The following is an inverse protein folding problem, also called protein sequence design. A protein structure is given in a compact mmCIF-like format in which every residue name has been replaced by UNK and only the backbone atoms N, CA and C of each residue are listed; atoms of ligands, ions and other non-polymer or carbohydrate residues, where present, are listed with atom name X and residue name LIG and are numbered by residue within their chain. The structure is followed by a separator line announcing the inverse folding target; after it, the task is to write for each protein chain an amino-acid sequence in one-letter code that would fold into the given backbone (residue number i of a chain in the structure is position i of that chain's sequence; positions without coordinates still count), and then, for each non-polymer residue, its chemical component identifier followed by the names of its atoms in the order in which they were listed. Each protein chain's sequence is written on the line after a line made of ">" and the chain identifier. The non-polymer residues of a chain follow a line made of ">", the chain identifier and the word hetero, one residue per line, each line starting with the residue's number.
data_IF_546345307451
#
_entry.id   IF_546345307451
#
_cell.length_a   1.000
_cell.length_b   1.000
_cell.length_c   1.000
_cell.angle_alpha   90.00
_cell.angle_beta   90.00
_cell.angle_gamma   90.00
#
_symmetry.space_group_name_H-M   'P 1'
#
loop_
_entity.id
_entity.type
_entity.pdbx_description
1 polymer ?
#
# COMPACT_ATOMS: atom_id res chain seq x y z
N UNK A 1 -3.71 11.08 -22.33
CA UNK A 1 -2.94 12.15 -20.93
C UNK A 1 -1.62 11.67 -20.81
N UNK A 2 -0.94 12.26 -20.17
CA UNK A 2 0.58 11.93 -19.43
C UNK A 2 0.22 12.03 -17.95
N UNK A 3 0.29 10.87 -17.71
CA UNK A 3 0.54 10.81 -16.24
C UNK A 3 1.73 10.14 -15.73
N UNK A 4 2.08 10.62 -14.80
CA UNK A 4 3.21 10.79 -14.05
C UNK A 4 3.12 9.78 -12.36
N UNK A 5 3.14 8.61 -12.20
CA UNK A 5 3.22 7.84 -11.23
C UNK A 5 4.24 8.12 -9.93
N UNK A 6 4.27 8.64 -8.84
CA UNK A 6 5.22 8.38 -7.96
C UNK A 6 5.49 7.55 -7.10
N UNK A 7 6.47 6.73 -6.72
CA UNK A 7 5.90 5.40 -5.36
C UNK A 7 7.75 5.53 -4.99
N UNK A 8 7.51 4.69 -3.92
CA UNK A 8 9.32 4.38 -3.00
C UNK A 8 8.39 2.54 -3.16
N UNK A 9 7.18 2.04 -3.01
CA UNK A 9 7.22 0.99 -2.89
C UNK A 9 7.46 0.29 -4.77
N UNK A 10 8.20 -0.27 -4.54
CA UNK A 10 8.40 -0.85 -6.26
C UNK A 10 9.05 -2.17 -6.02
N UNK A 11 9.34 -3.25 -7.07
CA UNK A 11 9.60 -4.37 -6.72
C UNK A 11 11.48 -3.83 -7.12
N UNK A 12 11.74 -4.96 -6.27
CA UNK A 12 11.52 -6.28 -6.00
C UNK A 12 10.73 -6.43 -5.27
N UNK A 13 9.89 -5.69 -3.97
CA UNK A 13 9.46 -5.60 -3.31
C UNK A 13 8.17 -6.23 -3.40
N UNK A 14 7.40 -7.35 -3.05
CA UNK A 14 6.03 -7.96 -2.86
C UNK A 14 5.19 -7.48 -1.88
N UNK A 15 4.51 -6.36 -1.75
CA UNK A 15 3.02 -6.10 -0.96
C UNK A 15 2.43 -5.52 -1.91
N UNK A 16 1.12 -5.50 -1.41
CA UNK A 16 -0.14 -4.36 -1.91
C UNK A 16 -0.26 -3.24 -3.03
N UNK A 17 0.77 -2.50 -2.38
CA UNK A 17 0.80 -1.36 -2.70
C UNK A 17 1.87 -1.79 -3.98
N UNK A 18 2.38 -2.52 -4.20
CA UNK A 18 3.46 -2.51 -5.62
C UNK A 18 2.49 -3.09 -6.61
N UNK A 19 1.45 -4.46 -6.20
CA UNK A 19 0.23 -4.72 -6.71
C UNK A 19 -0.37 -3.95 -7.55
N UNK A 20 -1.24 -3.17 -6.32
CA UNK A 20 -1.92 -2.12 -6.96
C UNK A 20 -1.84 -1.13 -7.73
N UNK A 21 -0.18 -0.33 -8.03
CA UNK A 21 0.13 0.42 -8.74
C UNK A 21 0.54 -0.10 -10.09
N UNK A 22 0.78 -1.52 -9.88
CA UNK A 22 0.89 -2.26 -11.70
C UNK A 22 -0.24 -2.71 -12.19
N UNK A 23 -1.10 -2.57 -11.06
CA UNK A 23 -2.52 -2.88 -12.32
C UNK A 23 -3.21 -1.58 -12.12
N UNK A 24 -2.97 -0.50 -11.45
CA UNK A 24 -3.39 0.92 -12.16
C UNK A 24 -2.59 1.26 -13.31
N UNK A 25 -1.13 0.99 -13.17
CA UNK A 25 -0.70 1.54 -14.84
C UNK A 25 -1.14 0.59 -15.64
N UNK A 26 -1.22 -0.59 -15.61
CA UNK A 26 -2.01 -1.61 -16.93
C UNK A 26 -3.29 -0.89 -17.35
N UNK A 27 -3.83 -1.06 -16.41
CA UNK A 27 -5.20 0.00 -16.52
C UNK A 27 -5.65 1.15 -17.21
N UNK A 28 -4.46 2.20 -16.67
CA UNK A 28 -4.26 3.10 -17.07
C UNK A 28 -3.91 3.12 -18.92
N UNK A 29 -3.09 2.29 -19.15
CA UNK A 29 -2.30 2.05 -20.33
C UNK A 29 -3.51 1.69 -21.06
N UNK A 30 -3.97 0.76 -20.72
CA UNK A 30 -5.19 0.19 -22.01
C UNK A 30 -6.36 0.69 -21.61
N UNK A 31 -6.62 2.25 -21.30
CA UNK A 31 -7.42 3.24 -21.60
C UNK A 31 -6.70 4.49 -22.30
N UNK A 32 -5.53 3.66 -23.23
CA UNK A 32 -4.91 4.77 -24.27
C UNK A 32 -4.17 5.91 -23.24
N UNK A 33 -4.26 5.95 -22.31
CA UNK A 33 -2.91 6.94 -21.38
C UNK A 33 -1.61 6.54 -21.45
N UNK A 34 -0.56 7.79 -21.52
CA UNK A 34 1.03 7.59 -21.63
C UNK A 34 1.22 7.54 -20.02
N UNK A 35 1.80 6.48 -19.80
CA UNK A 35 2.10 6.46 -17.77
C UNK A 35 3.53 6.11 -17.58
N UNK A 36 3.96 7.12 -16.82
CA UNK A 36 5.80 6.98 -16.88
C UNK A 36 5.60 7.14 -15.07
N UNK A 37 6.67 5.77 -14.74
CA UNK A 37 6.84 5.41 -13.13
C UNK A 37 7.77 6.25 -12.87
N UNK A 38 7.86 7.02 -11.76
CA UNK A 38 9.30 7.31 -10.81
C UNK A 38 8.75 6.37 -9.73
N UNK A 39 9.87 5.33 -9.36
CA UNK A 39 10.14 4.41 -8.41
C UNK A 39 11.57 4.04 -7.88
N UNK A 40 11.47 3.66 -7.04
CA UNK A 40 13.25 3.80 -6.68
C UNK A 40 14.23 3.04 -7.67
N UNK A 41 13.79 2.69 -8.80
CA UNK A 41 14.52 2.04 -9.72
C UNK A 41 15.43 2.97 -10.62
N UNK A 42 16.46 2.90 -10.28
CA UNK A 42 17.47 4.09 -11.02
C UNK A 42 17.87 5.59 -9.67
N UNK A 43 17.37 5.13 -8.55
CA UNK A 43 17.97 5.99 -7.45
C UNK A 43 19.10 5.33 -6.55
N UNK A 44 20.00 5.53 -5.86
CA UNK A 44 20.89 5.12 -4.32
C UNK A 44 19.94 5.04 -3.22
N UNK A 45 19.82 4.06 -2.95
CA UNK A 45 18.77 3.41 -2.04
C UNK A 45 19.45 2.73 -0.56
N UNK A 46 19.09 3.51 0.13
CA UNK A 46 19.41 2.43 1.88
C UNK A 46 18.07 1.85 1.96
N UNK A 47 18.54 0.58 2.85
CA UNK A 47 17.47 0.34 3.60
C UNK A 47 16.53 0.92 4.85
N UNK A 48 15.10 1.14 5.08
CA UNK A 48 15.03 2.00 6.06
C UNK A 48 15.44 1.55 7.28
N UNK A 49 15.41 2.36 8.22
CA UNK A 49 15.69 1.88 9.64
C UNK A 49 14.55 1.10 10.54
N UNK A 50 15.22 -0.02 10.96
CA UNK A 50 13.82 -1.23 11.31
C UNK A 50 13.08 -2.11 10.52
N UNK A 51 13.30 -1.60 8.94
CA UNK A 51 12.64 -2.37 7.84
C UNK A 51 13.00 -2.46 6.95
N UNK A 52 13.91 -3.26 6.78
CA UNK A 52 15.38 -3.00 5.54
C UNK A 52 14.76 -3.48 3.72
N UNK A 53 13.44 -3.72 3.80
CA UNK A 53 12.45 -4.32 3.13
C UNK A 53 12.22 -3.09 2.00
N UNK A 54 11.94 -1.95 3.05
CA UNK A 54 11.99 -0.46 2.36
C UNK A 54 13.18 0.21 1.53
N UNK A 55 13.48 0.05 0.64
CA UNK A 55 13.88 1.22 0.19
C UNK A 55 14.12 2.25 0.36
N UNK A 56 15.29 3.43 1.04
CA UNK A 56 14.72 4.73 0.84
C UNK A 56 15.93 5.64 -0.08
N UNK A 57 14.85 5.80 -1.30
CA UNK A 57 16.34 6.27 -2.49
C UNK A 57 16.91 7.92 -1.44
N UNK A 58 17.83 7.71 -1.62
CA UNK A 58 19.05 8.88 -1.10
C UNK A 58 18.69 10.11 -2.38
N UNK A 59 18.58 12.05 -1.67
CA UNK A 59 18.89 12.88 -2.33
C UNK A 59 18.07 12.79 -3.90
N UNK A 60 16.57 12.24 -4.05
CA UNK A 60 15.96 12.01 -5.20
C UNK A 60 15.79 13.28 -5.99
N UNK A 61 15.51 14.40 -5.39
CA UNK A 61 15.24 15.81 -5.68
C UNK A 61 15.35 15.94 -6.72
N UNK A 62 16.25 16.39 -7.53
CA UNK A 62 17.24 16.55 -8.88
C UNK A 62 17.04 15.76 -10.09
N UNK A 63 16.86 14.51 -9.58
CA UNK A 63 16.47 13.87 -10.88
C UNK A 63 14.40 13.38 -10.87
N UNK A 64 14.09 13.66 -9.76
CA UNK A 64 13.04 13.82 -9.79
C UNK A 64 12.18 15.01 -10.61
N UNK A 65 13.00 16.08 -10.44
CA UNK A 65 12.28 17.44 -11.02
C UNK A 65 13.22 17.27 -12.36
N UNK A 66 13.73 16.63 -12.96
CA UNK A 66 14.39 16.13 -14.30
C UNK A 66 13.60 15.45 -15.02
N UNK A 67 12.67 14.08 -14.30
CA UNK A 67 11.97 13.50 -14.67
C UNK A 67 10.43 14.09 -15.46
N UNK A 68 10.12 14.86 -13.93
CA UNK A 68 8.75 15.59 -14.25
C UNK A 68 9.09 16.11 -15.27
N UNK A 69 9.88 17.17 -15.08
CA UNK A 69 10.09 18.43 -16.11
C UNK A 69 10.14 18.13 -17.74
N UNK A 70 10.73 16.62 -17.77
CA UNK A 70 11.07 16.18 -19.19
C UNK A 70 9.90 15.46 -19.91
N UNK A 71 9.36 14.68 -18.65
CA UNK A 71 8.23 13.59 -19.35
C UNK A 71 6.70 15.12 -19.50
N UNK A 72 6.68 16.07 -18.82
CA UNK A 72 5.87 16.92 -18.54
C UNK A 72 4.24 16.31 -18.71
N UNK A 73 3.95 16.11 -17.35
CA UNK A 73 2.97 15.77 -17.13
C UNK A 73 1.37 15.97 -17.05
N UNK A 74 0.35 15.41 -17.23
CA UNK A 74 -1.07 16.23 -17.29
C UNK A 74 -1.38 16.32 -15.60
N UNK A 75 -1.08 14.84 -15.16
CA UNK A 75 -1.47 14.71 -14.64
C UNK A 75 -0.59 13.77 -13.45
N UNK A 76 -0.34 13.84 -12.19
CA UNK A 76 1.05 13.57 -10.66
C UNK A 76 -0.10 12.78 -9.82
N UNK A 77 0.51 11.53 -9.79
CA UNK A 77 -0.26 10.49 -8.19
C UNK A 77 1.04 10.61 -7.19
N UNK A 78 1.01 10.98 -6.42
CA UNK A 78 1.95 10.67 -5.20
C UNK A 78 1.45 9.55 -4.76
N UNK A 79 2.25 8.21 -4.78
CA UNK A 79 1.04 7.28 -4.01
C UNK A 79 2.14 6.76 -2.88
N UNK A 80 3.00 7.43 -2.25
CA UNK A 80 3.63 7.18 -0.91
C UNK A 80 4.46 8.32 -0.12
N UNK A 81 4.80 8.09 1.09
CA UNK A 81 5.34 9.60 2.08
C UNK A 81 6.61 9.15 1.91
N UNK A 82 7.05 8.44 0.87
CA UNK A 82 8.69 8.65 1.42
C UNK A 82 9.54 9.73 0.52
N UNK A 83 10.99 9.24 0.23
CA UNK A 83 11.88 10.28 -0.02
C UNK A 83 11.12 10.60 -1.40
N UNK A 84 10.64 9.90 -2.35
CA UNK A 84 10.13 10.34 -3.76
C UNK A 84 9.33 11.30 -3.63
N UNK A 85 8.15 10.51 -2.89
CA UNK A 85 7.10 11.16 -3.31
C UNK A 85 7.52 12.59 -2.09
N UNK A 86 7.71 12.71 -1.15
CA UNK A 86 8.58 14.59 -0.36
C UNK A 86 9.07 15.12 -1.84
N UNK A 87 9.98 14.37 -2.39
CA UNK A 87 10.77 15.42 -3.72
C UNK A 87 9.65 15.40 -4.74
N UNK A 88 8.42 14.76 -5.20
CA UNK A 88 7.95 15.19 -6.44
C UNK A 88 6.74 16.02 -5.56
N UNK A 89 6.19 15.99 -4.23
CA UNK A 89 5.25 16.58 -3.46
C UNK A 89 5.96 18.15 -3.96
N UNK A 90 6.93 18.34 -3.47
CA UNK A 90 7.86 19.72 -2.94
C UNK A 90 8.01 20.33 -4.96
N UNK A 91 8.06 19.42 -5.84
CA UNK A 91 8.24 19.94 -6.81
C UNK A 91 7.06 20.52 -7.34
N UNK A 92 5.58 19.73 -7.12
CA UNK A 92 4.70 19.92 -7.71
C UNK A 92 4.17 21.48 -7.05
N UNK A 93 4.22 21.61 -5.62
CA UNK A 93 3.99 22.63 -4.86
C UNK A 93 4.62 23.98 -5.11
N UNK A 94 5.89 23.79 -5.78
CA UNK A 94 6.61 24.73 -6.04
C UNK A 94 5.99 25.24 -7.59
N UNK A 95 6.28 24.29 -8.40
CA UNK A 95 5.46 25.10 -9.74
C UNK A 95 3.89 25.09 -9.84
N UNK A 96 3.12 25.01 -9.07
CA UNK A 96 1.42 24.77 -9.07
C UNK A 96 0.63 23.91 -9.90
N UNK A 97 1.92 22.56 -9.78
CA UNK A 97 1.44 21.53 -10.69
C UNK A 97 0.32 20.37 -9.76
N UNK A 98 -1.39 20.10 -10.61
CA UNK A 98 -2.01 19.62 -9.87
C UNK A 98 -1.24 18.16 -9.60
N UNK A 99 -1.63 17.49 -8.32
CA UNK A 99 -1.14 16.39 -8.38
C UNK A 99 -2.15 15.43 -7.43
N UNK A 100 -2.17 14.18 -7.10
CA UNK A 100 -3.12 13.49 -5.45
C UNK A 100 -2.54 12.80 -5.31
N UNK A 101 -2.49 12.24 -4.05
CA UNK A 101 -1.78 11.53 -3.31
C UNK A 101 -2.58 10.22 -2.59
N UNK A 102 -2.08 8.62 -2.22
CA UNK A 102 -2.69 7.93 -1.39
C UNK A 102 -1.96 7.73 -0.59
N UNK A 103 -3.04 6.85 0.55
CA UNK A 103 -2.89 7.00 1.88
C UNK A 103 -2.88 5.21 1.74
N UNK A 104 -2.07 4.91 2.03
CA UNK A 104 -2.15 2.81 1.59
C UNK A 104 -1.42 2.32 3.27
N UNK A 105 -0.49 2.82 3.73
CA UNK A 105 -0.42 2.53 4.83
C UNK A 105 -0.62 3.18 6.29
N UNK A 106 -1.03 2.54 7.11
CA UNK A 106 -1.28 3.43 8.52
C UNK A 106 0.19 3.61 9.07
N UNK A 107 0.97 4.87 8.61
CA UNK A 107 2.11 5.17 8.98
C UNK A 107 2.19 5.70 10.34
N UNK A 108 0.72 6.72 10.69
CA UNK A 108 1.30 6.90 12.08
C UNK A 108 1.00 6.15 13.12
N UNK A 109 0.51 5.32 12.46
CA UNK A 109 -0.17 4.19 14.48
C UNK A 109 1.38 3.30 14.23
N UNK A 110 1.88 2.59 12.91
CA UNK A 110 3.34 2.11 12.95
C UNK A 110 4.18 2.88 13.74
N UNK A 111 4.51 3.86 13.24
CA UNK A 111 5.77 4.49 13.74
C UNK A 111 5.50 4.74 15.40
N UNK A 112 4.04 5.15 16.06
CA UNK A 112 3.68 5.36 17.71
C UNK A 112 3.97 3.68 17.74
N UNK A 113 3.33 3.06 17.65
CA UNK A 113 3.66 1.21 17.90
C UNK A 113 5.38 1.14 18.10
N UNK A 114 6.23 1.24 17.17
CA UNK A 114 7.87 1.36 17.40
C UNK A 114 8.45 2.05 18.22
N UNK A 115 8.53 3.34 17.87
CA UNK A 115 9.10 4.38 18.85
C UNK A 115 8.58 5.16 19.78
N UNK A 116 7.06 5.07 19.91
CA UNK A 116 6.13 5.73 21.06
C UNK A 116 5.78 7.28 20.39
N UNK A 117 6.41 7.50 19.13
CA UNK A 117 5.75 9.27 19.05
C UNK A 117 4.47 9.34 18.84
N UNK A 118 3.71 10.26 19.56
CA UNK A 118 2.31 10.52 19.49
C UNK A 118 1.56 10.80 18.20
N UNK A 119 0.47 10.12 18.04
CA UNK A 119 -0.43 10.03 16.74
C UNK A 119 -0.30 11.32 16.51
N UNK A 120 -0.33 12.65 17.14
CA UNK A 120 -1.14 13.94 16.84
C UNK A 120 0.54 14.35 16.07
N UNK A 121 1.05 14.01 16.31
CA UNK A 121 2.65 14.62 15.71
C UNK A 121 2.80 14.17 14.28
N UNK A 122 2.65 12.51 14.18
CA UNK A 122 2.71 11.68 12.71
C UNK A 122 1.81 12.58 11.87
N UNK A 123 0.12 12.04 12.63
CA UNK A 123 -1.07 13.19 11.84
C UNK A 123 -0.69 14.41 11.36
N UNK A 124 -0.24 14.99 12.14
CA UNK A 124 0.37 16.67 11.52
C UNK A 124 1.21 16.49 10.59
N UNK A 125 2.04 15.43 10.46
CA UNK A 125 2.87 15.40 9.06
C UNK A 125 2.11 14.24 7.95
N UNK A 126 1.17 13.92 8.27
CA UNK A 126 0.54 13.25 6.97
C UNK A 126 -0.57 14.63 6.74
N UNK A 127 -1.19 15.30 7.26
CA UNK A 127 -1.79 17.04 6.85
C UNK A 127 -1.16 17.61 6.33
N UNK A 128 0.26 17.61 6.39
CA UNK A 128 0.91 18.86 5.67
C UNK A 128 1.22 17.76 4.50
N UNK A 129 1.72 17.01 4.57
CA UNK A 129 2.19 16.03 3.29
C UNK A 129 1.09 15.94 2.02
N UNK A 130 -0.34 15.66 2.52
CA UNK A 130 -1.41 15.29 1.61
C UNK A 130 -2.38 16.48 1.11
N UNK A 131 -2.44 17.77 2.26
CA UNK A 131 -3.03 18.76 2.34
C UNK A 131 -3.44 19.69 1.17
N UNK A 132 -1.97 19.76 0.33
CA UNK A 132 -1.85 20.71 -0.75
C UNK A 132 -2.45 19.51 -1.85
N UNK A 133 -2.60 18.32 -2.16
CA UNK A 133 -2.91 17.57 -3.11
C UNK A 133 -4.71 18.10 -3.27
N UNK A 134 -5.12 17.99 -4.48
CA UNK A 134 -6.36 17.88 -5.40
C UNK A 134 -7.08 17.01 -4.55
N UNK A 135 -6.82 15.67 -4.70
CA UNK A 135 -7.21 14.62 -3.63
C UNK A 135 -6.74 13.52 -3.52
N UNK A 136 -6.89 13.05 -1.70
CA UNK A 136 -6.34 11.89 -1.13
C UNK A 136 -6.92 10.54 -1.23
N UNK A 137 -6.63 9.73 -1.59
CA UNK A 137 -6.93 8.44 -2.33
C UNK A 137 -6.90 7.28 -1.27
N UNK A 138 -8.28 7.01 -0.52
CA UNK A 138 -7.87 6.05 0.65
C UNK A 138 -8.49 4.42 0.09
N UNK A 139 -8.07 3.59 0.84
CA UNK A 139 -8.65 2.47 -0.07
C UNK A 139 -10.07 1.65 0.93
N UNK A 140 -10.18 2.29 1.64
CA UNK A 140 -11.58 1.85 2.08
C UNK A 140 -12.66 3.14 2.88
N UNK A 141 -13.70 2.67 3.29
CA UNK A 141 -14.70 4.07 4.03
C UNK A 141 -14.05 3.96 5.30
N UNK A 142 -14.00 2.56 5.81
CA UNK A 142 -12.74 3.14 7.26
C UNK A 142 -12.11 4.22 7.42
N UNK A 143 -10.94 4.15 6.55
CA UNK A 143 -9.49 4.78 6.29
C UNK A 143 -9.79 6.49 6.09
N UNK A 144 -10.60 6.17 5.01
CA UNK A 144 -11.26 7.30 4.67
C UNK A 144 -12.05 8.42 5.80
N UNK A 145 -12.99 7.78 6.49
CA UNK A 145 -13.90 8.39 7.81
C UNK A 145 -12.27 8.55 8.80
N UNK A 146 -11.57 8.01 9.27
CA UNK A 146 -10.00 8.04 9.86
C UNK A 146 -9.84 9.40 9.60
N UNK A 147 -8.94 9.41 8.29
CA UNK A 147 -8.72 10.49 8.01
C UNK A 147 -8.69 11.88 7.99
N UNK A 148 -10.28 11.75 7.57
CA UNK A 148 -11.32 12.80 8.03
C UNK A 148 -11.48 13.66 9.46
N UNK A 149 -11.46 12.24 10.43
CA UNK A 149 -11.33 12.72 11.65
C UNK A 149 -10.18 13.46 12.12
N UNK A 150 -8.87 12.88 11.32
CA UNK A 150 -7.88 13.86 11.78
C UNK A 150 -7.43 14.95 10.37
N UNK A 151 -8.62 15.37 10.30
CA UNK A 151 -8.64 16.71 9.97
C UNK A 151 -7.92 17.06 7.96
N UNK A 152 -8.19 15.97 7.23
CA UNK A 152 -7.86 15.72 6.21
C UNK A 152 -9.41 16.10 5.19
N UNK A 153 -9.05 17.12 4.38
CA UNK A 153 -10.46 17.70 3.58
C UNK A 153 -11.24 16.90 2.38
N UNK A 154 -10.51 16.78 1.62
CA UNK A 154 -10.31 16.29 0.32
C UNK A 154 -10.08 14.84 -0.07
N UNK A 155 -10.48 13.78 1.26
CA UNK A 155 -10.29 11.94 1.34
C UNK A 155 -11.67 11.40 0.09
N UNK A 156 -10.71 10.79 -0.85
CA UNK A 156 -11.79 10.05 -2.02
C UNK A 156 -11.64 9.00 -1.92
N UNK A 157 -12.13 8.02 -1.92
CA UNK A 157 -12.05 6.74 -1.98
C UNK A 157 -11.71 5.75 -3.68
N UNK A 158 -10.98 5.05 -3.18
CA UNK A 158 -10.44 4.57 -4.37
C UNK A 158 -9.80 3.20 -4.00
N UNK A 159 -10.57 2.09 -4.21
CA UNK A 159 -10.91 0.79 -3.62
C UNK A 159 -10.01 0.22 -4.56
N UNK A 160 -9.56 -1.15 -3.74
CA UNK A 160 -8.76 -2.32 -4.95
C UNK A 160 -9.58 -2.86 -5.23
N UNK A 161 -9.44 -3.43 -6.66
CA UNK A 161 -10.01 -3.96 -7.26
C UNK A 161 -9.50 -5.96 -7.20
N UNK A 162 -10.44 -6.91 -7.82
CA UNK A 162 -9.96 -8.40 -7.82
C UNK A 162 -9.71 -8.30 -9.50
N UNK A 163 -8.74 -9.14 -10.18
CA UNK A 163 -8.55 -9.49 -10.71
C UNK A 163 -9.66 -11.10 -11.03
N UNK A 164 -10.96 -10.98 -11.71
CA UNK A 164 -11.82 -11.81 -12.21
C UNK A 164 -11.46 -12.83 -13.04
N UNK A 165 -10.34 -12.39 -13.97
CA UNK A 165 -10.41 -13.68 -14.39
C UNK A 165 -8.99 -14.81 -13.71
N UNK A 166 -8.80 -14.39 -12.99
CA UNK A 166 -7.82 -15.14 -11.82
C UNK A 166 -8.83 -15.70 -10.86
N UNK A 167 -10.03 -14.65 -10.47
CA UNK A 167 -10.33 -14.60 -9.27
C UNK A 167 -12.03 -15.22 -9.22
N UNK A 168 -12.06 -16.29 -10.20
CA UNK A 168 -13.71 -17.00 -10.56
C UNK A 168 -14.20 -18.39 -10.18
N UNK A 169 -15.07 -18.56 -9.99
CA UNK A 169 -15.69 -20.13 -9.46
C UNK A 169 -15.11 -21.08 -10.09
N UNK A 170 -15.03 -22.26 -9.26
CA UNK A 170 -14.00 -22.86 -9.55
C UNK A 170 -14.90 -24.76 -9.48
N UNK A 171 -15.01 -25.30 -9.98
CA UNK A 171 -15.37 -26.74 -9.46
C UNK A 171 -14.72 -27.17 -8.15
N UNK A 172 -14.87 -27.35 -7.43
CA UNK A 172 -14.05 -28.20 -6.10
C UNK A 172 -13.77 -29.45 -5.96
N UNK A 173 -12.51 -29.58 -6.12
CA UNK A 173 -11.79 -31.03 -5.82
C UNK A 173 -12.67 -30.53 -4.52
N UNK A 174 -12.88 -32.15 -3.96
CA UNK A 174 -13.28 -32.65 -2.70
C UNK A 174 -12.14 -32.44 -2.07
N UNK A 175 -11.61 -31.73 -0.94
CA UNK A 175 -10.80 -31.89 -0.05
C UNK A 175 -11.37 -33.38 1.28
N UNK A 176 -10.36 -33.88 1.16
CA UNK A 176 -10.59 -34.79 2.36
C UNK A 176 -10.42 -34.03 3.59
N UNK A 177 -11.69 -33.63 4.08
CA UNK A 177 -11.91 -32.97 5.53
C UNK A 177 -13.19 -32.53 5.71
N UNK A 178 -13.43 -32.39 7.08
CA UNK A 178 -14.69 -32.12 7.51
C UNK A 178 -15.07 -31.05 7.21
N UNK A 179 -16.58 -30.88 6.76
CA UNK A 179 -17.14 -29.74 6.01
C UNK A 179 -17.77 -29.11 7.23
N UNK A 180 -18.66 -27.99 7.50
CA UNK A 180 -17.92 -26.91 6.23
C UNK A 180 -16.62 -26.86 6.55
N UNK A 181 -15.82 -26.24 5.34
CA UNK A 181 -14.02 -25.72 5.56
C UNK A 181 -14.40 -24.16 5.88
N UNK A 182 -13.88 -24.17 6.89
CA UNK A 182 -13.33 -22.66 6.73
C UNK A 182 -12.15 -22.19 6.32
N UNK A 183 -11.84 -20.84 5.62
CA UNK A 183 -10.71 -20.86 5.23
C UNK A 183 -9.79 -19.32 5.51
N UNK A 184 -9.11 -19.30 5.85
CA UNK A 184 -8.16 -18.30 6.07
C UNK A 184 -7.15 -18.08 5.23
N UNK A 185 -6.99 -16.92 4.32
CA UNK A 185 -5.94 -16.85 3.26
C UNK A 185 -4.66 -15.51 3.58
N UNK A 186 -3.57 -15.56 3.98
CA UNK A 186 -2.98 -14.42 4.18
C UNK A 186 -1.84 -15.26 5.05
N UNK A 187 -0.76 -13.88 4.95
CA UNK A 187 0.45 -13.90 5.96
C UNK A 187 0.04 -14.37 7.26
N UNK A 188 1.30 -15.74 7.86
CA UNK A 188 0.97 -16.20 9.09
C UNK A 188 2.12 -15.64 9.84
N UNK A 189 1.42 -14.55 10.66
CA UNK A 189 2.25 -13.43 11.35
C UNK A 189 1.39 -13.32 12.23
N UNK A 190 1.95 -12.33 13.37
CA UNK A 190 0.60 -12.09 14.74
C UNK A 190 0.67 -11.17 14.75
N UNK A 191 0.54 -10.32 13.95
CA UNK A 191 -0.50 -9.09 13.57
C UNK A 191 -1.89 -9.50 12.44
N UNK A 192 -1.88 -10.29 12.43
CA UNK A 192 -3.27 -11.33 11.01
C UNK A 192 -3.83 -11.27 12.29
N UNK A 193 -3.64 -12.24 13.67
CA UNK A 193 -4.37 -12.51 14.65
C UNK A 193 -5.10 -14.15 14.37
N UNK A 194 -4.42 -14.90 13.58
CA UNK A 194 -4.84 -16.18 12.96
C UNK A 194 -5.06 -17.09 14.48
N UNK A 195 -4.84 -16.68 15.62
CA UNK A 195 -4.66 -17.69 16.91
C UNK A 195 -7.05 -17.28 17.11
N UNK A 196 -7.26 -16.05 17.22
CA UNK A 196 -8.37 -15.39 16.99
C UNK A 196 -9.15 -16.35 15.71
N UNK A 197 -8.53 -16.88 14.53
CA UNK A 197 -9.37 -17.72 13.97
C UNK A 197 -9.76 -19.19 14.16
N UNK A 198 -8.41 -19.53 14.46
CA UNK A 198 -8.39 -20.90 15.05
C UNK A 198 -8.97 -21.65 16.17
N UNK A 199 -9.29 -20.66 17.53
CA UNK A 199 -10.17 -20.38 18.77
C UNK A 199 -11.14 -20.86 18.83
N UNK A 200 -11.97 -19.80 17.51
CA UNK A 200 -13.33 -19.99 17.38
C UNK A 200 -13.78 -21.61 17.18
N UNK A 201 -14.93 -21.93 17.97
CA UNK A 201 -15.51 -23.16 17.71
C UNK A 201 -16.54 -23.19 16.73
N UNK A 202 -15.97 -24.29 15.37
CA UNK A 202 -16.72 -24.17 14.45
C UNK A 202 -17.11 -25.53 13.91
N UNK A 203 -17.66 -25.70 13.34
CA UNK A 203 -18.14 -27.58 12.67
C UNK A 203 -17.60 -27.78 12.07
N UNK A 204 -16.98 -29.09 11.50
CA UNK A 204 -15.97 -28.79 10.12
C UNK A 204 -14.73 -28.54 10.65
N UNK A 205 -13.47 -28.25 9.53
CA UNK A 205 -12.56 -28.05 9.47
C UNK A 205 -12.37 -26.73 9.43
N UNK A 206 -10.64 -25.81 9.46
CA UNK A 206 -10.38 -24.78 9.24
C UNK A 206 -8.82 -25.07 8.49
N UNK A 207 -8.64 -24.32 7.56
CA UNK A 207 -7.83 -24.31 6.46
C UNK A 207 -6.79 -22.85 6.44
N UNK A 208 -5.80 -23.01 6.84
CA UNK A 208 -4.61 -21.87 6.91
C UNK A 208 -4.00 -21.68 5.81
N UNK A 209 -4.82 -20.91 4.68
CA UNK A 209 -3.16 -20.85 3.68
C UNK A 209 -2.81 -19.71 3.54
N UNK A 210 -0.89 -20.18 3.14
CA UNK A 210 -0.37 -19.09 3.64
C UNK A 210 1.39 -19.34 4.47
N UNK A 211 2.29 -18.52 3.95
CA UNK A 211 3.49 -18.79 5.42
C UNK A 211 3.88 -17.44 6.01
N UNK A 212 4.78 -17.88 7.07
CA UNK A 212 4.92 -16.33 7.59
C UNK A 212 5.68 -16.96 8.78
N UNK A 213 6.29 -15.72 9.71
CA UNK A 213 7.24 -16.23 10.86
C UNK A 213 6.55 -16.58 12.34
N UNK A 214 5.09 -16.61 11.69
CA UNK A 214 4.15 -17.06 13.45
C UNK A 214 3.97 -18.62 13.24
N UNK A 215 4.17 -19.04 11.48
CA UNK A 215 3.87 -20.32 10.89
C UNK A 215 4.17 -21.69 11.84
N UNK A 216 5.54 -21.88 12.20
CA UNK A 216 6.01 -23.00 13.68
C UNK A 216 5.14 -22.62 14.65
N UNK A 217 4.81 -21.51 14.99
CA UNK A 217 4.32 -21.71 16.56
C UNK A 217 2.85 -22.36 16.30
N UNK A 218 2.27 -21.91 15.00
CA UNK A 218 1.16 -22.08 14.81
C UNK A 218 0.91 -23.41 15.08
N UNK A 219 1.85 -24.37 13.57
CA UNK A 219 1.88 -25.62 13.74
C UNK A 219 1.86 -26.82 15.33
N UNK A 220 2.79 -26.00 15.80
CA UNK A 220 2.98 -26.66 17.09
C UNK A 220 1.52 -26.77 18.07
N UNK A 221 0.81 -25.32 18.23
CA UNK A 221 -0.27 -25.03 18.88
C UNK A 221 -1.48 -26.37 18.18
N UNK A 222 -1.48 -25.59 17.10
CA UNK A 222 -2.56 -26.68 16.09
C UNK A 222 -1.82 -27.42 15.35
N UNK A 223 -2.15 -28.79 15.99
CA UNK A 223 -1.17 -29.91 14.91
C UNK A 223 -1.83 -30.24 14.04
N UNK A 224 -3.01 -30.09 13.66
CA UNK A 224 -4.54 -31.24 12.53
C UNK A 224 -4.87 -29.51 11.93
#
# INVERSE_FOLDING_TARGET
>A
MKIMIVTDAWDPQVNGVVRTLKQTRAELIGMGHEVEMITPNGFKSIPCPTYPDIALSLFPGKEVARRIKEFAPDAIHIATEGPLGLSARAYAVKNNLPFSTAYHTRFPEYVKARTGIPLAITYAFIRWFHGPSMAVMAPTIVVKNDLEKYGLKNVVLWSRGVDLDIFKMQDSKALNSAHPIFLYVGRVAVEKNINAFLEIDLPGSKWVVGDGPAMAEIKQKYPN
#
